data_IF_845770441000
#
_entry.id   IF_845770441000
#
_cell.length_a   1.000
_cell.length_b   1.000
_cell.length_c   1.000
_cell.angle_alpha   90.00
_cell.angle_beta   90.00
_cell.angle_gamma   90.00
#
_symmetry.space_group_name_H-M   'P 1'
#
loop_
_entity.id
_entity.type
_entity.pdbx_description
1 polymer ?
#
# COMPACT_ATOMS: atom_id res chain seq x y z
N UNK A 1 -11.01 17.57 -24.29
CA UNK A 1 -9.97 17.35 -24.81
C UNK A 1 -8.37 17.73 -24.61
N UNK A 2 -7.81 18.71 -25.25
CA UNK A 2 -6.16 18.98 -25.44
C UNK A 2 -5.94 19.74 -24.10
N UNK A 3 -6.63 19.78 -22.88
CA UNK A 3 -6.16 20.24 -21.67
C UNK A 3 -5.71 19.05 -20.53
N UNK A 4 -6.51 17.77 -21.10
CA UNK A 4 -6.46 16.68 -20.65
C UNK A 4 -5.93 15.63 -20.93
N UNK A 5 -5.33 16.09 -22.05
CA UNK A 5 -4.32 15.14 -22.83
C UNK A 5 -2.71 15.90 -22.73
N UNK A 6 -2.64 16.41 -22.37
CA UNK A 6 -1.73 17.74 -21.51
C UNK A 6 -1.19 17.36 -20.66
N UNK A 7 -2.48 17.28 -19.96
CA UNK A 7 -2.15 16.89 -18.26
C UNK A 7 -1.17 15.34 -18.53
N UNK A 8 -1.79 13.83 -19.07
CA UNK A 8 -1.48 13.04 -19.15
C UNK A 8 -0.16 12.69 -19.81
N UNK A 9 -0.01 13.63 -20.63
CA UNK A 9 1.62 13.82 -21.25
C UNK A 9 2.06 14.32 -19.81
N UNK A 10 1.88 15.26 -19.09
CA UNK A 10 3.10 15.67 -18.31
C UNK A 10 2.98 14.50 -16.90
N UNK A 11 2.09 13.46 -16.68
CA UNK A 11 2.42 12.51 -15.76
C UNK A 11 2.87 11.35 -15.90
N UNK A 12 2.89 11.07 -17.56
CA UNK A 12 3.37 10.14 -18.58
C UNK A 12 4.56 10.19 -18.45
N UNK A 13 5.48 11.64 -18.74
CA UNK A 13 6.79 11.50 -18.59
C UNK A 13 8.01 11.00 -17.96
N UNK A 14 7.67 11.24 -16.70
CA UNK A 14 8.50 10.79 -15.67
C UNK A 14 8.48 9.18 -15.74
N UNK A 15 7.08 8.28 -16.44
CA UNK A 15 6.95 7.24 -16.77
C UNK A 15 8.24 6.78 -18.11
N UNK A 16 8.12 7.21 -19.41
CA UNK A 16 8.91 7.22 -20.21
C UNK A 16 10.46 7.07 -20.38
N UNK A 17 10.50 8.49 -19.21
CA UNK A 17 12.31 8.96 -19.39
C UNK A 17 12.79 7.38 -18.41
N UNK A 18 12.18 7.07 -16.93
CA UNK A 18 12.24 5.87 -16.44
C UNK A 18 12.27 4.63 -17.54
N UNK A 19 11.29 4.42 -18.16
CA UNK A 19 11.34 3.08 -19.35
C UNK A 19 12.62 3.12 -20.44
N UNK A 20 13.01 4.51 -20.51
CA UNK A 20 14.88 4.76 -21.22
C UNK A 20 15.70 4.41 -20.22
N UNK A 21 15.49 3.97 -19.16
CA UNK A 21 16.53 3.84 -18.20
C UNK A 21 17.37 5.26 -18.02
N UNK A 22 16.36 6.03 -18.10
CA UNK A 22 17.33 7.97 -17.73
C UNK A 22 17.31 7.70 -15.98
N UNK A 23 17.89 8.23 -15.52
CA UNK A 23 17.70 7.89 -14.41
C UNK A 23 17.02 9.51 -13.54
N UNK A 24 15.87 9.48 -12.78
CA UNK A 24 14.77 10.34 -12.74
C UNK A 24 15.21 10.96 -10.73
N UNK A 25 14.93 11.79 -10.96
CA UNK A 25 14.45 12.41 -9.36
C UNK A 25 13.44 13.79 -9.29
N UNK A 26 12.70 14.16 -8.43
CA UNK A 26 11.70 14.62 -8.07
C UNK A 26 12.61 16.07 -7.33
N UNK A 27 12.01 17.03 -7.49
CA UNK A 27 11.97 18.35 -7.39
C UNK A 27 10.80 19.36 -6.48
N UNK A 28 10.48 20.02 -5.47
CA UNK A 28 9.67 20.81 -5.32
C UNK A 28 9.15 22.35 -5.96
N UNK A 29 10.83 21.75 -6.65
CA UNK A 29 10.42 23.43 -7.75
C UNK A 29 9.05 23.90 -8.43
N UNK A 30 8.27 25.46 -8.09
CA UNK A 30 7.35 25.77 -8.73
C UNK A 30 6.08 24.96 -8.04
N UNK A 31 6.28 24.33 -6.79
CA UNK A 31 5.33 23.36 -6.31
C UNK A 31 4.92 23.51 -4.69
N UNK A 32 3.74 23.26 -4.44
CA UNK A 32 3.84 23.52 -2.48
C UNK A 32 3.66 22.24 -2.30
N UNK A 33 4.39 22.30 -0.68
CA UNK A 33 4.16 20.67 -0.40
C UNK A 33 3.25 19.92 -0.01
N UNK A 34 2.14 21.07 0.07
CA UNK A 34 0.91 20.32 0.39
C UNK A 34 0.35 19.72 -1.20
N UNK A 35 0.82 19.72 -2.04
CA UNK A 35 0.37 19.35 -3.45
C UNK A 35 1.41 17.42 -3.90
N UNK A 36 2.45 17.75 -3.06
CA UNK A 36 3.44 16.38 -3.61
C UNK A 36 2.75 15.11 -3.82
N UNK A 37 2.28 15.09 -2.42
CA UNK A 37 2.06 12.79 -2.35
C UNK A 37 1.10 13.06 -3.44
N UNK A 38 -0.31 14.19 -3.75
CA UNK A 38 -1.12 13.96 -4.65
C UNK A 38 -0.71 13.54 -6.02
N UNK A 39 0.31 14.69 -6.33
CA UNK A 39 0.81 14.58 -7.77
C UNK A 39 1.79 13.35 -8.23
N UNK A 40 2.45 12.48 -6.76
CA UNK A 40 2.84 11.37 -7.08
C UNK A 40 2.66 10.22 -7.11
N UNK A 41 0.64 10.25 -6.63
CA UNK A 41 -0.36 9.13 -6.73
C UNK A 41 -0.49 9.31 -8.15
N UNK A 42 -0.86 10.49 -8.77
CA UNK A 42 -0.98 10.78 -10.35
C UNK A 42 -0.09 9.85 -11.03
N UNK A 43 1.03 10.04 -10.59
CA UNK A 43 2.37 9.66 -11.85
C UNK A 43 2.29 8.01 -11.47
N UNK A 44 1.96 7.64 -10.27
CA UNK A 44 1.99 6.03 -10.29
C UNK A 44 0.49 5.62 -10.67
N UNK A 45 -0.50 6.05 -10.57
CA UNK A 45 -1.55 6.17 -11.44
C UNK A 45 -1.57 5.50 -12.70
N UNK A 46 -0.65 6.49 -13.60
CA UNK A 46 -0.31 6.26 -14.93
C UNK A 46 1.14 5.61 -15.16
N UNK A 47 1.16 5.05 -14.64
CA UNK A 47 2.01 3.59 -15.02
C UNK A 47 3.99 3.90 -14.33
N UNK A 48 3.97 5.08 -13.51
CA UNK A 48 5.31 4.94 -12.62
C UNK A 48 5.22 4.48 -11.95
N UNK A 49 6.23 3.04 -11.79
CA UNK A 49 6.43 2.18 -10.61
C UNK A 49 6.32 2.76 -9.25
N UNK A 50 5.61 2.33 -8.42
CA UNK A 50 6.10 2.44 -6.70
C UNK A 50 7.47 2.89 -6.46
N UNK A 51 8.38 2.11 -6.51
CA UNK A 51 9.96 1.51 -6.36
C UNK A 51 10.40 2.84 -7.64
N UNK A 52 10.37 3.34 -8.74
CA UNK A 52 10.87 3.88 -9.30
C UNK A 52 10.84 5.51 -8.72
N UNK A 53 8.96 5.68 -8.06
CA UNK A 53 9.29 7.00 -7.18
C UNK A 53 10.27 7.11 -5.65
N UNK A 54 9.83 5.54 -5.58
CA UNK A 54 10.68 5.80 -4.27
C UNK A 54 12.12 6.12 -4.12
N UNK A 55 13.06 5.20 -5.31
CA UNK A 55 14.18 5.39 -5.82
C UNK A 55 14.37 7.02 -6.20
N UNK A 56 13.73 7.46 -6.88
CA UNK A 56 13.94 9.07 -7.54
C UNK A 56 13.63 10.03 -6.08
N UNK A 57 13.55 9.78 -5.29
CA UNK A 57 13.48 10.09 -4.06
C UNK A 57 14.30 9.93 -2.51
N UNK A 58 15.26 9.12 -3.09
CA UNK A 58 16.16 8.31 -2.33
C UNK A 58 17.43 8.41 -2.72
N UNK A 59 17.75 6.91 -3.87
CA UNK A 59 18.98 6.88 -4.23
C UNK A 59 19.47 7.15 -5.21
N UNK A 60 18.42 7.57 -5.81
CA UNK A 60 18.85 8.63 -6.98
C UNK A 60 19.05 9.52 -7.07
N UNK A 61 19.01 10.52 -5.68
CA UNK A 61 19.39 11.66 -6.08
C UNK A 61 20.72 12.05 -4.90
N UNK A 62 21.20 11.16 -4.05
CA UNK A 62 21.89 10.94 -3.34
C UNK A 62 23.20 10.06 -4.10
N UNK A 63 22.80 9.61 -5.09
CA UNK A 63 24.06 8.96 -6.08
C UNK A 63 24.49 10.69 -6.68
N UNK A 64 23.35 11.37 -7.83
CA UNK A 64 23.35 12.73 -8.06
C UNK A 64 24.33 13.69 -7.41
N UNK A 65 24.22 13.93 -6.02
CA UNK A 65 24.81 14.76 -5.62
C UNK A 65 25.91 13.77 -5.05
N UNK A 66 26.56 12.69 -4.94
CA UNK A 66 27.80 12.10 -4.65
C UNK A 66 28.06 11.69 -3.05
N UNK A 67 26.81 11.56 -2.81
CA UNK A 67 26.75 11.02 -1.39
C UNK A 67 25.59 10.10 -0.66
N UNK A 68 25.65 9.35 -1.83
CA UNK A 68 24.99 8.17 -1.16
C UNK A 68 25.99 6.99 -0.57
N UNK A 69 27.15 7.38 -0.16
CA UNK A 69 27.84 6.91 0.51
C UNK A 69 27.45 7.65 2.18
N UNK A 70 26.91 8.22 2.54
CA UNK A 70 26.20 8.70 3.55
C UNK A 70 24.91 8.94 3.90
N UNK A 71 23.95 8.52 2.66
CA UNK A 71 21.95 8.63 2.24
C UNK A 71 21.70 8.22 1.56
N UNK A 72 20.52 8.01 1.31
CA UNK A 72 19.96 7.19 0.62
C UNK A 72 19.19 6.12 0.25
N UNK A 73 19.63 5.09 1.55
CA UNK A 73 19.49 3.41 1.76
C UNK A 73 19.47 3.47 3.33
N UNK A 74 18.37 2.30 3.37
CA UNK A 74 18.75 2.17 5.02
C UNK A 74 19.71 1.16 5.03
N UNK A 75 20.90 1.20 5.54
CA UNK A 75 21.87 0.46 5.94
C UNK A 75 22.87 0.28 6.81
N UNK A 76 23.15 -0.36 7.28
CA UNK A 76 24.17 0.08 8.91
C UNK A 76 25.37 0.99 8.48
N UNK A 77 26.04 2.37 8.85
CA UNK A 77 27.03 2.93 8.72
C UNK A 77 26.66 4.06 8.38
N UNK A 78 25.30 4.53 7.38
CA UNK A 78 24.55 5.57 6.95
C UNK A 78 24.06 6.49 7.97
N UNK A 79 23.60 7.46 7.45
CA UNK A 79 22.84 8.32 8.12
C UNK A 79 21.43 8.02 8.33
N UNK A 80 20.96 7.74 10.02
CA UNK A 80 19.96 7.59 10.18
C UNK A 80 18.67 8.93 9.76
N UNK A 81 18.37 8.99 8.56
CA UNK A 81 17.22 9.67 8.19
C UNK A 81 16.04 8.90 7.57
N UNK A 82 14.81 8.42 8.23
CA UNK A 82 14.13 7.63 7.65
C UNK A 82 12.43 8.37 8.60
N UNK A 83 11.53 7.74 7.02
CA UNK A 83 9.99 8.76 7.48
C UNK A 83 9.62 7.03 7.44
N UNK A 84 8.28 6.80 8.71
CA UNK A 84 7.31 5.81 9.19
C UNK A 84 6.44 6.22 8.45
N UNK A 85 5.78 5.18 7.84
CA UNK A 85 4.52 5.38 7.75
C UNK A 85 3.51 5.04 8.31
N UNK A 86 1.91 4.81 8.72
CA UNK A 86 0.83 4.18 8.86
C UNK A 86 0.61 3.22 7.92
N UNK A 87 0.95 3.18 6.84
CA UNK A 87 0.54 2.12 5.87
C UNK A 87 1.70 2.57 4.57
N UNK A 88 1.76 1.77 3.36
CA UNK A 88 2.40 2.32 2.60
C UNK A 88 2.60 3.94 1.78
N UNK A 89 3.48 4.35 2.13
CA UNK A 89 4.34 5.63 2.03
C UNK A 89 3.36 6.71 1.11
N UNK A 90 2.82 6.21 -0.18
CA UNK A 90 2.20 6.69 -1.20
C UNK A 90 0.67 6.78 -1.46
N UNK A 91 -0.15 5.65 -0.34
CA UNK A 91 -1.22 5.39 0.09
C UNK A 91 -2.02 6.72 0.42
N UNK A 92 -3.47 6.52 -0.24
CA UNK A 92 -4.22 8.03 0.01
C UNK A 92 -4.38 7.98 1.35
N UNK A 93 -4.42 6.89 2.40
CA UNK A 93 -4.26 7.18 3.19
C UNK A 93 -3.60 6.88 4.56
N UNK A 94 -2.32 6.56 3.58
CA UNK A 94 -1.08 6.54 4.51
C UNK A 94 -0.68 7.96 5.10
N UNK A 95 -0.02 8.03 6.74
CA UNK A 95 0.34 9.22 6.96
C UNK A 95 1.18 9.17 7.72
N UNK A 96 2.47 9.87 7.71
CA UNK A 96 3.54 10.09 8.41
C UNK A 96 3.50 10.28 9.62
N UNK A 97 4.08 8.98 10.52
CA UNK A 97 4.33 8.85 12.22
C UNK A 97 5.52 9.10 12.93
N UNK A 98 6.70 8.47 12.31
CA UNK A 98 7.55 9.24 12.50
C UNK A 98 8.41 9.51 11.58
N UNK A 99 9.55 10.64 11.86
CA UNK A 99 10.59 11.25 10.95
C UNK A 99 12.01 10.81 11.94
N UNK A 100 12.93 10.42 11.06
CA UNK A 100 14.38 10.56 12.27
C UNK A 100 15.27 11.38 11.30
N UNK A 101 15.76 12.27 11.76
CA UNK A 101 16.90 13.19 11.20
C UNK A 101 18.02 13.25 11.79
N UNK A 102 19.33 12.39 10.96
CA UNK A 102 20.57 12.42 11.64
C UNK A 102 19.95 11.10 13.07
N UNK A 103 19.17 10.06 13.47
CA UNK A 103 19.11 9.18 14.94
C UNK A 103 17.74 10.13 15.45
N UNK A 104 17.75 11.46 15.45
CA UNK A 104 16.75 12.13 16.44
C UNK A 104 15.23 11.75 15.76
N UNK A 105 14.63 11.22 16.59
CA UNK A 105 13.22 10.97 16.41
C UNK A 105 12.42 12.73 16.15
N UNK A 106 11.53 12.85 15.58
CA UNK A 106 10.29 13.47 15.27
C UNK A 106 8.78 13.08 15.20
N UNK A 107 8.14 13.03 16.05
CA UNK A 107 6.48 12.12 16.46
C UNK A 107 5.41 13.37 15.34
N UNK A 108 4.68 12.56 14.92
CA UNK A 108 3.65 13.48 14.24
C UNK A 108 2.20 12.84 14.10
N UNK A 109 1.36 13.38 14.88
CA UNK A 109 0.02 13.13 15.16
C UNK A 109 -0.27 12.52 13.61
N UNK A 110 -1.20 11.51 13.90
CA UNK A 110 -1.91 10.75 12.98
C UNK A 110 -3.76 11.24 13.04
N UNK A 111 -4.17 11.96 12.04
CA UNK A 111 -5.34 12.18 11.86
C UNK A 111 -6.18 11.49 11.56
N UNK A 112 -7.13 11.37 12.53
CA UNK A 112 -8.30 10.20 12.24
C UNK A 112 -9.10 11.10 10.72
N UNK A 113 -9.01 10.84 9.83
CA UNK A 113 -9.77 11.28 8.50
C UNK A 113 -11.25 11.29 9.47
N UNK A 114 -12.01 12.44 9.18
CA UNK A 114 -13.40 12.16 9.32
C UNK A 114 -14.41 11.74 7.86
N UNK A 115 -14.52 10.60 7.95
CA UNK A 115 -15.36 10.13 6.54
C UNK A 115 -16.40 10.89 6.25
N UNK A 116 -15.91 11.28 4.91
CA UNK A 116 -17.20 12.28 4.23
C UNK A 116 -18.23 10.95 4.24
N UNK A 117 -19.22 10.72 4.97
CA UNK A 117 -20.08 10.42 5.40
C UNK A 117 -21.26 10.42 3.80
N UNK A 118 -20.69 9.25 2.72
CA UNK A 118 -21.81 9.54 1.85
C UNK A 118 -22.65 8.95 2.48
N UNK A 119 -24.25 9.67 2.87
CA UNK A 119 -25.07 8.51 2.81
C UNK A 119 -26.07 7.58 1.99
N UNK A 120 -25.54 6.68 2.92
CA UNK A 120 -26.93 4.75 2.18
C UNK A 120 -26.28 4.32 3.26
N UNK A 121 -27.22 4.01 4.78
CA UNK A 121 -28.91 3.54 4.88
C UNK A 121 -28.56 2.34 5.05
N UNK A 122 -28.79 1.69 6.23
CA UNK A 122 -28.58 0.27 6.69
C UNK A 122 -27.64 0.61 8.18
N UNK A 123 -28.28 0.54 9.79
CA UNK A 123 -28.12 0.42 10.89
C UNK A 123 -27.38 -1.03 11.05
N UNK A 124 -25.96 -1.52 11.17
CA UNK A 124 -25.40 -2.58 11.78
C UNK A 124 -24.17 -2.44 11.85
N UNK A 125 -24.60 -2.57 13.51
CA UNK A 125 -22.77 -3.06 14.36
C UNK A 125 -21.30 -2.88 13.01
N UNK A 126 -20.34 -2.51 12.97
CA UNK A 126 -19.40 -2.75 12.23
C UNK A 126 -18.97 -4.32 12.41
N UNK A 127 -18.89 -5.23 11.63
CA UNK A 127 -18.79 -6.26 11.93
C UNK A 127 -16.95 -6.36 12.59
N UNK A 128 -17.33 -7.27 13.62
CA UNK A 128 -15.84 -7.43 14.14
C UNK A 128 -14.80 -8.36 13.81
N UNK A 129 -14.15 -7.47 12.64
CA UNK A 129 -13.01 -8.31 11.67
C UNK A 129 -11.24 -8.28 12.66
N UNK A 130 -11.14 -7.78 13.57
CA UNK A 130 -10.26 -8.09 14.65
C UNK A 130 -10.32 -9.64 15.21
N UNK A 131 -9.02 -10.47 14.45
CA UNK A 131 -9.50 -12.04 14.62
C UNK A 131 -8.57 -12.52 13.59
N UNK A 132 -8.46 -14.19 14.21
CA UNK A 132 -8.00 -14.98 13.03
C UNK A 132 -9.10 -15.36 11.62
N UNK A 133 -9.00 -15.29 10.87
CA UNK A 133 -9.24 -16.08 9.51
C UNK A 133 -9.04 -16.82 8.67
N UNK A 134 -9.87 -18.70 8.68
CA UNK A 134 -9.38 -19.02 7.74
C UNK A 134 -9.56 -18.19 6.36
N UNK A 135 -9.03 -18.26 5.11
CA UNK A 135 -9.32 -18.50 3.69
C UNK A 135 -8.73 -19.55 2.53
N UNK A 136 -9.98 -19.67 1.93
CA UNK A 136 -9.73 -20.50 0.78
C UNK A 136 -9.90 -19.34 -0.97
N UNK A 137 -8.63 -19.29 -1.17
CA UNK A 137 -9.09 -18.64 -2.62
C UNK A 137 -8.85 -19.90 -3.96
N UNK A 138 -9.95 -19.59 -4.79
CA UNK A 138 -9.60 -20.42 -6.12
C UNK A 138 -8.64 -19.88 -7.21
N UNK A 139 -7.27 -20.49 -7.71
CA UNK A 139 -6.79 -20.40 -8.46
C UNK A 139 -6.71 -21.29 -9.51
N UNK A 140 -6.33 -20.68 -10.93
CA UNK A 140 -5.96 -21.40 -12.28
C UNK A 140 -4.71 -22.49 -11.60
N UNK A 141 -4.21 -22.39 -10.41
CA UNK A 141 -2.88 -23.31 -10.31
C UNK A 141 -3.15 -24.11 -9.26
N UNK A 142 -4.42 -24.11 -8.87
CA UNK A 142 -5.24 -25.17 -7.23
C UNK A 142 -5.97 -23.91 -6.84
N UNK A 143 -6.24 -24.50 -5.59
CA UNK A 143 -7.05 -24.19 -4.17
C UNK A 143 -6.27 -23.26 -2.95
N UNK A 144 -5.69 -22.59 -2.89
CA UNK A 144 -5.20 -22.10 -1.86
C UNK A 144 -5.32 -21.58 -0.55
N UNK A 145 -5.19 -22.04 0.47
CA UNK A 145 -5.73 -21.65 1.53
C UNK A 145 -4.40 -21.49 2.83
N UNK A 146 -5.65 -20.69 3.76
CA UNK A 146 -4.38 -20.61 5.11
C UNK A 146 -5.35 -19.45 6.11
N UNK A 147 -4.50 -18.75 6.47
CA UNK A 147 -4.65 -17.79 7.81
C UNK A 147 -4.63 -16.24 7.40
N UNK A 148 -5.40 -15.49 7.52
CA UNK A 148 -5.44 -13.99 8.08
C UNK A 148 -5.85 -13.28 8.93
N UNK A 149 -4.90 -12.77 9.40
CA UNK A 149 -4.75 -12.46 10.97
C UNK A 149 -4.62 -10.89 10.79
N UNK A 150 -5.99 -9.69 11.71
CA UNK A 150 -6.31 -8.95 11.79
C UNK A 150 -6.21 -8.49 13.16
N UNK A 151 -5.56 -7.27 13.23
CA UNK A 151 -5.19 -6.63 14.75
C UNK A 151 -5.39 -5.43 14.28
N UNK A 152 -5.22 -4.69 16.32
CA UNK A 152 -5.78 -2.93 15.99
C UNK A 152 -7.36 -2.56 16.29
N UNK A 153 -7.62 -1.17 16.26
CA UNK A 153 -8.47 -1.13 16.64
C UNK A 153 -9.13 0.44 15.23
N UNK A 154 -10.50 0.92 15.05
CA UNK A 154 -10.76 1.48 14.34
C UNK A 154 -9.70 2.67 13.76
N UNK A 155 -9.10 2.39 12.27
CA UNK A 155 -8.51 3.28 11.59
C UNK A 155 -6.98 2.91 11.91
N UNK A 156 -6.67 2.01 12.33
CA UNK A 156 -5.12 1.40 12.62
C UNK A 156 -5.36 0.46 12.70
N UNK A 157 -5.78 -0.60 12.11
CA UNK A 157 -5.72 -1.80 11.51
C UNK A 157 -4.43 -2.41 10.89
N UNK A 158 -3.70 -3.38 11.70
CA UNK A 158 -2.63 -4.23 11.17
C UNK A 158 -3.01 -5.54 10.80
N UNK A 159 -2.87 -6.04 9.55
CA UNK A 159 -2.81 -7.55 9.16
C UNK A 159 -1.89 -8.43 8.90
N UNK A 160 -1.82 -9.83 8.71
CA UNK A 160 -0.85 -10.64 7.99
C UNK A 160 -1.95 -11.58 7.42
N UNK A 161 -0.94 -12.04 6.34
CA UNK A 161 -1.78 -13.69 5.49
C UNK A 161 -0.62 -14.37 5.78
N UNK A 162 -0.96 -15.92 6.02
CA UNK A 162 -0.12 -16.87 6.02
C UNK A 162 -0.84 -17.76 4.82
N UNK A 163 -0.29 -18.24 3.98
CA UNK A 163 -0.32 -19.59 3.06
C UNK A 163 -0.13 -20.69 3.88
N UNK A 164 -1.08 -21.71 4.00
CA UNK A 164 -0.67 -23.35 4.61
C UNK A 164 0.62 -24.04 4.36
N UNK A 165 0.47 -23.79 3.01
CA UNK A 165 1.79 -24.23 2.16
C UNK A 165 2.96 -23.43 2.21
N UNK A 166 3.22 -22.04 2.94
CA UNK A 166 4.35 -21.32 2.88
C UNK A 166 4.64 -21.01 4.27
N UNK A 167 5.76 -20.95 4.39
CA UNK A 167 6.61 -20.51 5.70
C UNK A 167 6.36 -19.06 5.91
N UNK A 168 6.16 -18.03 4.79
CA UNK A 168 6.51 -16.77 4.84
C UNK A 168 5.27 -16.07 5.29
N UNK A 169 4.94 -15.07 6.19
CA UNK A 169 3.77 -14.27 6.47
C UNK A 169 3.85 -12.84 5.40
N UNK A 170 3.13 -12.58 4.84
CA UNK A 170 2.58 -10.93 3.56
C UNK A 170 2.09 -10.46 4.66
N UNK A 171 2.59 -9.33 4.85
CA UNK A 171 2.33 -7.99 5.61
C UNK A 171 1.01 -7.37 4.32
N UNK A 172 -0.31 -7.20 5.13
CA UNK A 172 -1.09 -6.40 4.93
C UNK A 172 -1.56 -4.89 4.80
N UNK A 173 -1.61 -4.36 3.72
CA UNK A 173 -1.39 -2.80 3.70
C UNK A 173 -2.76 -2.35 3.20
N UNK A 174 -3.03 -0.86 3.17
CA UNK A 174 -4.59 -0.29 3.08
C UNK A 174 -5.19 -1.00 3.38
N UNK A 175 -5.07 -1.42 4.21
CA UNK A 175 -6.57 -2.35 5.51
C UNK A 175 -8.12 -0.91 5.62
N UNK A 176 -9.04 -1.43 5.34
CA UNK A 176 -10.21 -0.76 5.25
C UNK A 176 -11.76 -1.37 5.38
N UNK A 177 -12.58 -0.53 6.11
CA UNK A 177 -13.40 -1.28 6.36
C UNK A 177 -14.62 -0.27 6.05
N UNK A 178 -15.31 -0.37 5.49
CA UNK A 178 -16.89 0.47 5.03
C UNK A 178 -17.71 -0.26 5.32
N UNK A 179 -18.78 -0.16 6.29
CA UNK A 179 -19.84 -1.02 6.91
C UNK A 179 -19.39 -2.41 7.22
N UNK A 180 -19.77 -3.43 6.05
CA UNK A 180 -19.08 -4.87 6.49
C UNK A 180 -18.13 -5.24 4.95
N UNK A 181 -17.68 -4.35 4.63
CA UNK A 181 -16.45 -4.57 3.44
C UNK A 181 -15.48 -4.54 3.70
N UNK A 182 -14.75 -5.11 4.16
CA UNK A 182 -13.19 -5.35 4.42
C UNK A 182 -12.39 -5.51 2.86
N UNK A 183 -11.58 -4.29 3.09
CA UNK A 183 -10.74 -3.99 1.68
C UNK A 183 -9.11 -3.96 2.53
N UNK A 184 -8.25 -4.69 1.95
CA UNK A 184 -6.83 -4.61 1.96
C UNK A 184 -5.96 -5.16 0.56
N UNK A 185 -4.71 -4.61 0.83
CA UNK A 185 -3.75 -5.59 -0.36
C UNK A 185 -2.47 -6.03 0.36
N UNK A 186 -1.92 -7.00 -0.70
CA UNK A 186 -0.33 -7.28 -0.32
C UNK A 186 0.21 -7.72 -1.17
N UNK A 187 1.69 -7.91 -1.58
CA UNK A 187 2.78 -7.76 -2.50
C UNK A 187 3.10 -8.78 -2.49
N UNK A 188 3.07 -9.65 -3.61
CA UNK A 188 3.44 -11.17 -3.62
C UNK A 188 4.91 -11.50 -4.50
N UNK A 189 6.07 -11.80 -4.24
CA UNK A 189 7.07 -12.05 -5.23
C UNK A 189 6.79 -13.38 -6.21
N UNK A 190 7.25 -12.51 -7.61
CA UNK A 190 7.17 -13.30 -8.53
C UNK A 190 8.42 -13.79 -9.55
N UNK A 191 8.52 -14.35 -10.33
CA UNK A 191 9.68 -14.40 -10.92
C UNK A 191 9.41 -13.28 -12.14
N UNK A 192 10.10 -12.68 -11.78
CA UNK A 192 9.70 -11.40 -12.70
C UNK A 192 9.48 -9.96 -12.29
N UNK A 193 9.19 -9.73 -10.92
CA UNK A 193 8.65 -8.79 -10.15
C UNK A 193 7.82 -9.01 -8.69
N UNK A 194 7.45 -7.75 -8.44
CA UNK A 194 6.55 -7.86 -7.60
C UNK A 194 4.83 -7.83 -8.27
N UNK A 195 3.62 -8.36 -7.86
CA UNK A 195 2.58 -8.77 -7.69
C UNK A 195 1.90 -7.76 -6.85
N UNK A 196 1.07 -6.87 -6.89
CA UNK A 196 0.41 -6.64 -6.00
C UNK A 196 -1.13 -7.25 -5.77
N UNK A 197 -1.66 -7.79 -4.87
CA UNK A 197 -3.14 -8.44 -4.77
C UNK A 197 -4.10 -7.47 -4.03
N UNK A 198 -5.04 -7.48 -4.75
CA UNK A 198 -6.15 -6.74 -3.67
C UNK A 198 -7.55 -7.29 -3.51
N UNK A 199 -7.66 -7.05 -1.99
CA UNK A 199 -8.47 -8.36 -1.51
C UNK A 199 -10.35 -6.80 -0.89
N UNK A 200 -11.37 -7.52 -1.81
CA UNK A 200 -12.26 -6.81 -1.30
C UNK A 200 -13.53 -8.02 -0.68
N UNK A 201 -13.58 -8.09 0.79
CA UNK A 201 -13.98 -8.82 1.37
C UNK A 201 -15.41 -8.49 1.75
N UNK A 202 -16.61 -9.20 1.64
CA UNK A 202 -17.85 -8.94 2.44
C UNK A 202 -17.80 -9.87 3.69
N UNK A 203 -17.84 -9.42 4.86
CA UNK A 203 -18.58 -9.68 6.05
C UNK A 203 -19.65 -10.31 6.40
N UNK A 204 -20.19 -11.54 6.84
CA UNK A 204 -20.98 -12.09 7.21
C UNK A 204 -21.02 -12.60 8.37
N UNK A 205 -21.33 -11.64 9.83
CA UNK A 205 -20.93 -12.54 11.03
C UNK A 205 -19.64 -13.52 11.64
N UNK A 206 -19.00 -14.23 10.96
CA UNK A 206 -18.05 -15.21 11.20
C UNK A 206 -17.83 -15.79 9.94
N UNK A 207 -18.36 -15.53 9.20
CA UNK A 207 -17.62 -15.43 7.71
C UNK A 207 -17.57 -14.49 6.91
N UNK A 208 -16.86 -15.01 5.53
CA UNK A 208 -16.83 -13.83 4.57
C UNK A 208 -16.70 -14.72 3.51
N UNK A 209 -17.21 -13.71 2.35
CA UNK A 209 -17.07 -13.68 0.61
C UNK A 209 -16.92 -13.09 0.27
N UNK A 210 -15.67 -12.81 -1.27
CA UNK A 210 -15.04 -11.96 -1.84
C UNK A 210 -14.14 -12.62 -3.00
N UNK A 211 -13.52 -11.28 -3.28
CA UNK A 211 -12.75 -11.36 -4.12
C UNK A 211 -11.21 -10.94 -4.06
N UNK A 212 -10.28 -11.86 -4.89
CA UNK A 212 -8.72 -11.18 -5.15
C UNK A 212 -8.17 -11.00 -6.22
N UNK A 213 -8.18 -9.60 -6.34
CA UNK A 213 -7.61 -9.16 -7.61
C UNK A 213 -6.30 -9.55 -8.08
N UNK A 214 -5.92 -10.05 -9.12
CA UNK A 214 -4.34 -10.10 -8.75
C UNK A 214 -3.78 -9.46 -10.32
N UNK A 215 -3.98 -7.90 -10.86
CA UNK A 215 -3.85 -7.42 -11.60
C UNK A 215 -4.41 -8.21 -13.45
N UNK A 216 -3.23 -8.33 -14.22
CA UNK A 216 -3.49 -8.46 -15.08
C UNK A 216 -3.56 -10.50 -15.07
N UNK A 217 -3.67 -10.83 -14.33
CA UNK A 217 -3.85 -12.43 -14.13
C UNK A 217 -5.28 -12.72 -13.53
N UNK A 218 -6.03 -11.62 -13.46
CA UNK A 218 -7.38 -12.07 -13.47
C UNK A 218 -8.00 -11.89 -11.90
N UNK A 219 -9.30 -12.22 -11.48
CA UNK A 219 -9.93 -12.02 -9.86
C UNK A 219 -10.49 -13.43 -10.12
N UNK A 220 -10.42 -13.39 -8.47
CA UNK A 220 -10.44 -15.13 -8.29
C UNK A 220 -11.44 -14.59 -6.59
N UNK A 221 -12.41 -15.90 -6.79
CA UNK A 221 -13.33 -15.69 -5.76
C UNK A 221 -12.58 -16.42 -4.17
N UNK A 222 -12.99 -15.90 -2.83
CA UNK A 222 -12.00 -15.98 -2.08
C UNK A 222 -13.17 -16.14 -0.76
N UNK A 223 -13.14 -17.24 0.18
CA UNK A 223 -14.13 -17.16 1.23
C UNK A 223 -13.53 -17.66 2.24
N UNK A 224 -14.11 -17.66 3.43
CA UNK A 224 -13.33 -18.05 5.07
C UNK A 224 -14.09 -17.43 6.15
N UNK A 225 -13.91 -18.75 7.01
CA UNK A 225 -14.57 -18.65 8.23
C UNK A 225 -13.46 -18.01 9.41
N UNK A 226 -14.14 -17.68 10.37
CA UNK A 226 -13.29 -17.13 11.27
C UNK A 226 -12.96 -18.27 12.78
N UNK A 227 -11.69 -18.34 12.68
CA UNK A 227 -10.95 -19.57 13.85
C UNK A 227 -11.14 -18.81 15.11
N UNK A 228 -11.70 -19.91 16.06
CA UNK A 228 -11.75 -20.13 17.22
C UNK A 228 -10.63 -19.66 18.20
N UNK A 229 -10.73 -18.20 19.53
CA UNK A 229 -9.61 -17.92 19.72
C UNK A 229 -8.94 -19.22 20.93
N UNK A 230 -8.01 -19.42 20.42
CA UNK A 230 -6.61 -19.78 21.02
C UNK A 230 -7.05 -19.69 22.75
#
# INVERSE_FOLDING_TARGET
ERRQESLLQHYSQATVLAEAGVPISFSMLNMKSKDFHANVRKMIENGLSPDTVLAALTTVPAKMLGVDKYIGTVTAGKMANLVISTGRYFAEKSQVRYVFVEGVLYEYEIKKKKDKKKSSGGSEKPARIVGNWSFEVETPGGAQAGTITITGDDGDFQGTLYPDDEEDESVLYDIDVEGNVLTFSMDMEADGGSLTIEFELTIEDDSFTGEASAGEAGTFPITGERLPKS
#
